data_IF_292970204581
#
_entry.id   IF_292970204581
#
_cell.length_a   1.000
_cell.length_b   1.000
_cell.length_c   1.000
_cell.angle_alpha   90.00
_cell.angle_beta   90.00
_cell.angle_gamma   90.00
#
_symmetry.space_group_name_H-M   'P 1'
#
loop_
_entity.id
_entity.type
_entity.pdbx_description
1 polymer ?
#
# COMPACT_ATOMS: atom_id res chain seq x y z
N UNK A 1 -24.75 19.18 -37.04
CA UNK A 1 -23.39 18.84 -36.20
C UNK A 1 -24.30 18.42 -34.67
N UNK A 2 -24.15 17.45 -33.99
CA UNK A 2 -24.24 16.90 -33.25
C UNK A 2 -23.28 17.02 -32.06
N UNK A 3 -23.21 18.16 -31.36
CA UNK A 3 -22.09 18.19 -30.10
C UNK A 3 -22.39 17.70 -29.15
N UNK A 4 -21.38 16.49 -28.65
CA UNK A 4 -21.62 16.07 -27.94
C UNK A 4 -21.47 16.36 -26.51
N UNK A 5 -21.84 16.93 -25.69
CA UNK A 5 -21.53 17.75 -24.44
C UNK A 5 -20.87 16.62 -23.42
N UNK A 6 -19.81 17.11 -23.02
CA UNK A 6 -18.92 16.69 -22.24
C UNK A 6 -20.23 15.92 -20.83
N UNK A 7 -20.46 14.83 -20.14
CA UNK A 7 -20.97 14.94 -19.21
C UNK A 7 -19.82 14.90 -18.21
N UNK A 8 -20.19 16.10 -17.09
CA UNK A 8 -19.50 16.06 -15.76
C UNK A 8 -20.09 15.34 -14.69
N UNK A 9 -19.32 15.01 -13.76
CA UNK A 9 -19.86 14.70 -12.63
C UNK A 9 -18.90 15.02 -11.44
N UNK A 10 -19.41 15.10 -10.29
CA UNK A 10 -18.55 15.11 -8.95
C UNK A 10 -18.06 14.02 -8.80
N UNK A 11 -17.11 13.94 -8.42
CA UNK A 11 -16.06 12.81 -7.85
C UNK A 11 -16.54 12.82 -6.39
N UNK A 12 -16.79 11.52 -5.79
CA UNK A 12 -17.40 11.55 -4.32
C UNK A 12 -15.80 11.51 -3.60
N UNK A 13 -14.95 11.34 -4.01
CA UNK A 13 -14.22 10.77 -3.16
C UNK A 13 -13.57 12.15 -2.96
N UNK A 14 -13.46 13.35 -3.81
CA UNK A 14 -12.98 14.64 -3.62
C UNK A 14 -13.27 15.57 -3.72
N UNK A 15 -14.96 15.82 -4.28
CA UNK A 15 -15.87 16.70 -4.71
C UNK A 15 -15.17 17.63 -5.84
N UNK A 16 -14.66 17.03 -6.61
CA UNK A 16 -13.97 17.68 -7.97
C UNK A 16 -14.73 17.46 -8.80
N UNK A 17 -15.52 18.24 -10.13
CA UNK A 17 -15.59 17.51 -11.31
C UNK A 17 -14.59 17.30 -12.08
N UNK A 18 -15.21 16.27 -12.43
CA UNK A 18 -14.56 15.35 -14.02
C UNK A 18 -15.68 14.95 -15.25
N UNK A 19 -14.96 15.24 -16.31
CA UNK A 19 -15.53 14.04 -17.40
C UNK A 19 -15.33 13.07 -17.42
N UNK A 20 -16.33 12.00 -17.28
CA UNK A 20 -16.50 10.53 -17.28
C UNK A 20 -17.93 10.28 -17.03
N UNK A 21 -17.99 8.87 -17.02
CA UNK A 21 -19.37 8.06 -16.40
C UNK A 21 -18.92 7.46 -14.97
N UNK A 22 -17.72 7.63 -14.32
CA UNK A 22 -17.59 6.70 -13.15
C UNK A 22 -18.18 7.41 -12.02
N UNK A 23 -18.28 7.17 -11.13
CA UNK A 23 -18.34 8.53 -9.74
C UNK A 23 -17.14 9.06 -8.83
N UNK A 24 -15.62 8.39 -9.22
CA UNK A 24 -15.07 8.51 -9.30
C UNK A 24 -13.85 8.91 -9.88
N UNK A 25 -12.95 10.71 -9.76
CA UNK A 25 -12.25 10.81 -10.37
C UNK A 25 -10.44 9.78 -10.61
N UNK A 26 -9.80 9.95 -11.99
CA UNK A 26 -9.33 9.40 -12.45
C UNK A 26 -7.80 9.33 -11.61
N UNK A 27 -8.23 10.31 -10.76
CA UNK A 27 -6.82 10.98 -10.35
C UNK A 27 -7.17 10.23 -8.55
N UNK A 28 -8.26 10.37 -8.14
CA UNK A 28 -8.78 9.38 -6.91
C UNK A 28 -8.24 8.24 -6.87
N UNK A 29 -9.13 7.30 -8.48
CA UNK A 29 -8.62 6.26 -8.68
C UNK A 29 -7.16 5.93 -8.44
N UNK A 30 -6.35 6.41 -9.21
CA UNK A 30 -5.28 6.07 -9.20
C UNK A 30 -4.01 6.46 -7.98
N UNK A 31 -4.39 7.29 -7.48
CA UNK A 31 -3.69 7.38 -5.70
C UNK A 31 -4.25 6.31 -4.82
N UNK A 32 -5.57 5.63 -4.89
CA UNK A 32 -6.15 4.14 -4.19
C UNK A 32 -5.34 3.43 -4.21
N UNK A 33 -4.59 3.28 -5.97
CA UNK A 33 -4.36 2.25 -6.48
C UNK A 33 -3.07 2.00 -5.95
N UNK A 34 -2.24 3.76 -5.68
CA UNK A 34 -1.15 3.65 -5.54
C UNK A 34 -1.04 3.25 -3.38
N UNK A 35 -1.83 3.60 -3.15
CA UNK A 35 -1.89 3.50 -1.72
C UNK A 35 -2.19 1.71 -1.69
N UNK A 36 -2.65 1.25 -2.05
CA UNK A 36 -2.92 -0.28 -1.88
C UNK A 36 -1.86 -0.83 -2.37
N UNK A 37 -1.32 -0.62 -3.27
CA UNK A 37 0.13 -0.98 -3.54
C UNK A 37 1.58 -0.62 -2.34
N UNK A 38 1.19 0.59 -1.69
CA UNK A 38 2.27 0.81 -0.70
C UNK A 38 1.73 -0.22 0.70
N UNK A 39 0.54 -0.32 1.01
CA UNK A 39 -0.01 -1.35 1.59
C UNK A 39 0.55 -2.69 1.79
N UNK A 40 0.44 -2.65 0.35
CA UNK A 40 1.21 -4.25 0.46
C UNK A 40 2.42 -4.80 0.39
N UNK A 41 3.27 -3.43 -0.08
CA UNK A 41 4.85 -3.40 0.07
C UNK A 41 5.09 -3.58 1.55
N UNK A 42 4.28 -2.69 2.47
CA UNK A 42 4.49 -2.30 3.60
C UNK A 42 4.34 -4.55 4.65
N UNK A 43 3.52 -4.83 4.22
CA UNK A 43 3.11 -5.82 4.33
C UNK A 43 3.91 -7.01 4.01
N UNK A 44 4.44 -7.08 2.57
CA UNK A 44 5.44 -7.55 2.70
C UNK A 44 7.08 -7.63 3.07
N UNK A 45 7.41 -6.19 3.41
CA UNK A 45 8.56 -6.41 4.78
C UNK A 45 8.33 -6.58 6.02
N UNK A 46 7.11 -6.17 6.17
CA UNK A 46 6.51 -6.82 7.67
C UNK A 46 6.77 -8.31 7.90
N UNK A 47 6.54 -9.20 6.92
CA UNK A 47 6.00 -10.62 6.73
C UNK A 47 7.95 -11.40 6.47
N UNK A 48 8.35 -10.90 5.80
CA UNK A 48 9.95 -10.81 6.11
C UNK A 48 11.18 -10.63 7.13
N UNK A 49 10.70 -9.60 7.70
CA UNK A 49 11.26 -9.23 9.22
C UNK A 49 10.98 -10.38 9.89
N UNK A 50 9.38 -10.83 9.95
CA UNK A 50 8.94 -11.88 11.24
C UNK A 50 9.84 -13.01 10.60
N UNK A 51 9.38 -13.14 9.76
CA UNK A 51 10.61 -14.54 9.31
C UNK A 51 12.03 -14.27 9.46
N UNK A 52 12.32 -13.57 9.10
CA UNK A 52 14.00 -13.35 9.60
C UNK A 52 14.21 -13.77 11.30
N UNK A 53 13.45 -13.31 12.01
CA UNK A 53 13.20 -12.61 13.03
C UNK A 53 13.13 -14.45 13.95
N UNK A 54 12.03 -15.30 13.06
CA UNK A 54 12.03 -16.42 13.51
C UNK A 54 13.10 -17.15 13.11
N UNK A 55 13.14 -17.13 11.96
CA UNK A 55 15.26 -17.76 11.81
C UNK A 55 15.96 -17.76 12.81
N UNK A 56 16.25 -16.24 12.92
CA UNK A 56 17.56 -15.76 14.37
C UNK A 56 17.15 -16.76 15.24
N UNK A 57 15.52 -16.96 15.90
CA UNK A 57 15.48 -17.76 17.12
C UNK A 57 15.34 -19.04 17.01
N UNK A 58 15.45 -19.27 16.16
CA UNK A 58 15.58 -20.92 15.75
C UNK A 58 17.32 -21.05 15.94
N UNK A 59 18.05 -20.52 15.10
CA UNK A 59 19.34 -20.36 14.71
C UNK A 59 20.28 -20.37 16.03
N UNK A 60 19.44 -20.08 17.49
CA UNK A 60 19.94 -19.17 18.68
C UNK A 60 20.94 -18.43 19.04
N UNK A 61 20.27 -17.43 18.00
CA UNK A 61 21.17 -16.29 17.85
C UNK A 61 20.63 -15.08 19.19
N UNK A 62 20.29 -15.67 19.54
CA UNK A 62 19.42 -14.94 21.06
C UNK A 62 19.86 -16.00 21.88
N UNK A 63 20.42 -16.57 21.83
CA UNK A 63 20.69 -17.30 23.38
C UNK A 63 21.52 -16.54 24.47
N UNK A 64 21.75 -16.66 25.55
CA UNK A 64 22.45 -16.15 26.45
C UNK A 64 24.43 -16.29 25.98
N UNK A 65 24.73 -14.87 25.91
CA UNK A 65 26.25 -14.59 26.29
C UNK A 65 26.92 -15.81 26.90
N UNK A 66 27.79 -16.57 25.79
CA UNK A 66 28.65 -17.62 26.41
C UNK A 66 29.89 -16.49 27.56
N UNK A 67 29.64 -17.27 28.88
CA UNK A 67 30.58 -16.23 29.93
C UNK A 67 31.63 -16.43 29.00
N UNK A 68 32.57 -15.36 29.74
CA UNK A 68 33.68 -14.86 28.91
C UNK A 68 34.63 -15.56 29.69
N UNK A 69 35.87 -16.31 29.13
CA UNK A 69 36.85 -16.96 29.61
C UNK A 69 37.51 -16.54 30.35
N UNK A 70 37.83 -17.34 31.73
CA UNK A 70 38.63 -16.45 32.63
C UNK A 70 40.01 -16.82 32.30
#
# INVERSE_FOLDING_TARGET
>A
MTINEPIFRTCITCGLDHPGRGDDCWRCVGFNEEVAAMRDRERQEQDAIEQQLQADIEAGTYGPSAPAPH
#
